data_IF_351347429249
#
_entry.id   IF_351347429249
#
_cell.length_a   1.000
_cell.length_b   1.000
_cell.length_c   1.000
_cell.angle_alpha   90.00
_cell.angle_beta   90.00
_cell.angle_gamma   90.00
#
_symmetry.space_group_name_H-M   'P 1'
#
loop_
_entity.id
_entity.type
_entity.pdbx_description
1 polymer ?
#
# COMPACT_ATOMS: atom_id res chain seq x y z
N UNK A 1 -20.09 8.64 0.78
CA UNK A 1 -19.11 8.63 2.45
C UNK A 1 -19.50 9.65 3.10
N UNK A 2 -19.79 9.43 4.39
CA UNK A 2 -19.82 10.58 5.57
C UNK A 2 -18.60 11.00 6.20
N UNK A 3 -18.22 11.78 7.33
CA UNK A 3 -17.53 12.15 7.85
C UNK A 3 -16.86 11.01 8.60
N UNK A 4 -17.92 10.19 9.52
CA UNK A 4 -17.20 9.02 10.20
C UNK A 4 -16.80 7.81 9.34
N UNK A 5 -17.45 7.53 8.01
CA UNK A 5 -16.73 6.71 7.08
C UNK A 5 -15.11 6.88 6.42
N UNK A 6 -14.51 8.23 6.33
CA UNK A 6 -13.57 8.61 6.35
C UNK A 6 -12.36 8.81 7.82
N UNK A 7 -13.00 8.32 8.91
CA UNK A 7 -12.16 8.32 9.74
C UNK A 7 -11.82 7.11 10.08
N UNK A 8 -12.71 6.15 9.46
CA UNK A 8 -12.46 4.91 9.53
C UNK A 8 -11.50 4.17 8.36
N UNK A 9 -11.84 4.59 7.47
CA UNK A 9 -10.67 4.53 6.31
C UNK A 9 -9.34 4.94 6.51
N UNK A 10 -9.29 6.07 6.85
CA UNK A 10 -7.84 6.71 7.57
C UNK A 10 -7.40 5.98 8.33
N UNK A 11 -8.16 5.26 9.81
CA UNK A 11 -7.77 4.47 10.28
C UNK A 11 -6.94 2.76 9.70
N UNK A 12 -7.74 2.51 8.87
CA UNK A 12 -7.47 1.65 8.20
C UNK A 12 -6.28 1.78 7.38
N UNK A 13 -6.09 2.55 6.51
CA UNK A 13 -5.05 3.55 6.06
C UNK A 13 -3.43 3.20 6.57
N UNK A 14 -3.73 4.07 8.22
CA UNK A 14 -2.63 4.37 8.80
C UNK A 14 -2.16 3.02 9.93
N UNK A 15 -3.29 1.73 9.75
CA UNK A 15 -2.37 0.21 10.43
C UNK A 15 -1.95 -0.39 8.61
N UNK A 16 -2.01 0.03 7.85
CA UNK A 16 -1.71 -0.77 6.10
C UNK A 16 -0.25 -0.04 6.19
N UNK A 17 -0.18 1.37 6.12
CA UNK A 17 0.97 2.18 6.44
C UNK A 17 2.15 0.94 7.15
N UNK A 18 1.35 1.44 9.06
CA UNK A 18 2.35 0.79 9.96
C UNK A 18 2.92 -0.39 9.32
N UNK A 19 1.74 -1.38 8.99
CA UNK A 19 2.02 -3.11 8.76
C UNK A 19 3.13 -3.06 7.49
N UNK A 20 3.19 -2.12 6.07
CA UNK A 20 4.25 -1.98 5.20
C UNK A 20 5.19 -1.96 5.36
N UNK A 21 5.44 -1.06 6.75
CA UNK A 21 6.26 -0.45 6.94
C UNK A 21 7.86 -1.37 7.97
N UNK A 22 6.51 -2.30 9.28
CA UNK A 22 7.01 -3.20 9.70
C UNK A 22 7.73 -4.44 8.67
N UNK A 23 7.09 -5.20 7.99
CA UNK A 23 7.32 -5.86 7.13
C UNK A 23 8.79 -5.79 6.56
N UNK A 24 8.81 -3.90 5.94
CA UNK A 24 10.10 -3.59 5.34
C UNK A 24 11.19 -3.53 6.49
N UNK A 25 11.28 -3.19 7.96
CA UNK A 25 12.11 -3.38 8.31
C UNK A 25 12.23 -4.72 8.54
N UNK A 26 11.58 -5.61 9.07
CA UNK A 26 12.10 -7.00 9.27
C UNK A 26 13.00 -7.97 8.34
N UNK A 27 12.84 -6.86 6.86
CA UNK A 27 13.56 -7.35 5.65
C UNK A 27 14.70 -6.55 5.39
N UNK A 28 14.96 -5.73 6.05
CA UNK A 28 16.12 -5.07 6.57
C UNK A 28 16.15 -4.19 5.09
N UNK A 29 15.02 -3.98 4.72
CA UNK A 29 14.93 -3.23 3.12
C UNK A 29 14.23 -1.44 3.30
N UNK A 30 15.09 -0.85 2.63
CA UNK A 30 15.06 0.41 2.20
C UNK A 30 13.92 0.89 0.72
N UNK A 31 13.08 1.42 1.32
CA UNK A 31 12.54 1.77 -0.60
C UNK A 31 13.08 3.30 -1.33
N UNK A 32 13.13 3.34 -2.35
CA UNK A 32 13.70 4.07 -2.94
C UNK A 32 13.34 5.31 -3.33
N UNK A 33 12.32 5.64 -3.68
CA UNK A 33 11.25 6.89 -3.85
C UNK A 33 10.67 7.60 -2.99
N UNK A 34 10.31 6.72 -1.98
CA UNK A 34 9.50 7.05 -0.86
C UNK A 34 9.41 6.85 0.48
N UNK A 35 9.12 7.22 1.60
CA UNK A 35 9.19 6.69 3.10
C UNK A 35 7.97 6.56 3.73
N UNK A 36 7.73 5.74 4.03
CA UNK A 36 6.24 5.71 4.67
C UNK A 36 6.56 6.24 6.23
N UNK A 37 5.70 6.80 6.73
CA UNK A 37 5.40 7.89 7.80
C UNK A 37 4.03 7.07 8.54
N UNK A 38 4.30 6.19 9.34
CA UNK A 38 3.28 5.48 10.05
C UNK A 38 2.77 6.67 11.35
N UNK A 39 1.95 7.08 11.45
CA UNK A 39 1.50 8.65 12.38
C UNK A 39 -0.21 8.06 12.87
N UNK A 40 -1.07 7.22 12.90
CA UNK A 40 -2.28 6.65 13.30
C UNK A 40 -3.18 6.73 12.30
N UNK A 41 -4.34 7.42 12.26
CA UNK A 41 -4.67 7.98 11.29
C UNK A 41 -4.90 9.13 10.36
N UNK A 42 -3.66 9.41 10.92
CA UNK A 42 -2.93 10.81 9.96
C UNK A 42 -1.52 10.13 9.12
N UNK A 43 -1.14 8.65 8.98
CA UNK A 43 -0.46 8.60 8.37
C UNK A 43 0.22 9.08 6.75
N UNK A 44 1.37 9.01 6.28
CA UNK A 44 1.69 9.86 5.13
C UNK A 44 2.78 9.52 4.71
N UNK A 45 3.46 9.42 3.28
CA UNK A 45 4.79 9.30 2.99
C UNK A 45 5.54 10.65 2.64
N UNK A 46 6.64 10.17 2.16
CA UNK A 46 7.28 11.30 1.89
C UNK A 46 8.33 11.41 0.54
N UNK A 47 8.14 11.95 -0.50
CA UNK A 47 9.21 12.14 -1.37
C UNK A 47 10.66 11.96 -1.18
N UNK A 48 11.59 10.82 -1.57
CA UNK A 48 12.97 10.95 -1.02
C UNK A 48 13.65 12.59 -2.08
N UNK A 49 12.78 12.40 -3.40
CA UNK A 49 13.80 13.54 -4.01
C UNK A 49 13.05 15.06 -3.80
N UNK A 50 12.59 15.16 -3.02
CA UNK A 50 11.72 16.26 -2.41
C UNK A 50 10.91 15.97 -1.02
N UNK A 51 11.76 16.09 -0.41
CA UNK A 51 11.65 16.25 1.20
C UNK A 51 10.36 16.77 1.65
N UNK A 52 10.02 17.67 1.47
CA UNK A 52 9.32 18.94 1.66
C UNK A 52 8.10 18.55 0.59
N UNK A 53 7.52 17.36 0.09
CA UNK A 53 6.83 16.62 -0.57
C UNK A 53 5.94 16.04 0.40
N UNK A 54 4.68 16.15 1.25
CA UNK A 54 4.15 14.83 1.43
C UNK A 54 3.25 14.75 1.04
N UNK A 55 2.79 13.43 1.06
CA UNK A 55 1.86 12.31 0.47
C UNK A 55 0.66 12.14 1.78
N UNK A 56 -0.38 12.65 1.80
CA UNK A 56 -1.08 11.78 2.78
C UNK A 56 -1.68 11.11 2.64
N UNK A 57 -1.88 9.70 3.07
CA UNK A 57 -2.78 8.79 3.42
C UNK A 57 -4.20 8.71 4.36
N UNK A 58 -4.43 10.05 4.20
CA UNK A 58 -6.05 10.05 5.17
C UNK A 58 -6.41 11.33 4.66
N UNK A 59 -7.54 11.66 4.95
CA UNK A 59 -9.04 12.93 4.38
C UNK A 59 -9.91 13.01 5.20
N UNK A 60 -9.76 14.41 5.67
CA UNK A 60 -11.08 15.16 6.20
C UNK A 60 -12.54 14.61 5.83
N UNK A 61 -12.50 14.61 4.72
CA UNK A 61 -14.37 14.62 4.22
C UNK A 61 -14.49 15.43 3.59
N UNK A 62 -15.30 15.51 2.52
CA UNK A 62 -16.53 16.96 1.85
C UNK A 62 -16.13 17.39 0.68
N UNK A 63 -17.02 18.25 0.44
CA UNK A 63 -16.99 18.78 -1.53
C UNK A 63 -14.95 18.78 -1.87
N UNK A 64 -14.24 19.09 -0.70
CA UNK A 64 -12.76 18.93 -0.74
C UNK A 64 -12.57 17.76 -1.82
N UNK A 65 -12.92 16.71 -1.70
CA UNK A 65 -12.72 15.47 -2.16
C UNK A 65 -12.57 15.38 -3.56
N UNK A 66 -13.24 15.94 -4.15
CA UNK A 66 -13.41 15.80 -6.00
C UNK A 66 -12.52 16.77 -6.23
N UNK A 67 -11.42 17.18 -5.68
CA UNK A 67 -10.06 18.05 -5.99
C UNK A 67 -9.26 18.05 -5.36
N UNK A 68 -8.77 17.28 -4.35
CA UNK A 68 -7.51 16.70 -3.90
C UNK A 68 -7.03 15.72 -4.41
N UNK A 69 -5.97 15.95 -5.32
CA UNK A 69 -4.95 14.77 -5.57
C UNK A 69 -4.19 14.09 -4.84
N UNK A 70 -3.86 14.33 -3.94
CA UNK A 70 -2.45 14.23 -2.93
C UNK A 70 -3.23 12.97 -2.21
N UNK A 71 -4.05 12.97 -2.19
CA UNK A 71 -4.82 11.12 -1.36
C UNK A 71 -4.58 10.25 -2.71
N UNK A 72 -4.68 10.34 -3.93
CA UNK A 72 -4.44 9.60 -5.10
C UNK A 72 -3.00 9.50 -5.27
N UNK A 73 -2.34 10.30 -5.16
CA UNK A 73 -0.78 10.35 -5.11
C UNK A 73 -0.13 10.01 -4.41
N UNK A 74 -0.49 9.78 -2.91
CA UNK A 74 -0.32 8.91 -1.90
C UNK A 74 -0.63 7.37 -2.27
N UNK A 75 -1.37 7.22 -2.43
CA UNK A 75 -2.23 6.09 -2.54
C UNK A 75 -1.39 5.22 -3.97
N UNK A 76 -1.30 5.73 -4.91
CA UNK A 76 -0.35 4.96 -6.25
C UNK A 76 1.43 5.24 -5.45
N UNK A 77 2.17 6.25 -4.60
CA UNK A 77 3.37 5.85 -3.75
C UNK A 77 3.82 4.97 -2.72
N UNK A 78 2.15 4.58 -2.36
CA UNK A 78 2.09 3.26 -1.81
C UNK A 78 1.78 1.76 -2.24
N UNK A 79 1.33 2.25 -3.59
CA UNK A 79 1.72 0.97 -4.37
C UNK A 79 2.37 0.57 -4.94
N UNK A 80 3.60 1.44 -5.14
CA UNK A 80 4.70 1.57 -5.36
C UNK A 80 5.78 1.04 -4.40
N UNK A 81 5.72 1.29 -3.09
CA UNK A 81 6.56 0.70 -1.89
C UNK A 81 6.29 -0.76 -1.73
N UNK A 82 4.84 -1.45 -2.26
CA UNK A 82 4.47 -2.18 -2.09
C UNK A 82 5.16 -3.32 -3.21
N UNK A 83 5.21 -2.72 -4.66
CA UNK A 83 6.00 -3.58 -6.01
C UNK A 83 7.55 -3.75 -5.43
N UNK A 84 7.83 -2.50 -4.39
CA UNK A 84 9.14 -2.79 -4.19
C UNK A 84 9.19 -3.99 -3.37
N UNK A 85 8.42 -3.95 -2.24
CA UNK A 85 8.77 -4.99 -1.17
C UNK A 85 8.58 -6.38 -2.00
N UNK A 86 7.89 -6.91 -2.61
CA UNK A 86 7.44 -7.46 -3.44
C UNK A 86 8.75 -7.95 -4.60
N UNK A 87 9.46 -7.13 -4.81
CA UNK A 87 10.69 -7.44 -5.76
C UNK A 87 11.50 -7.94 -4.80
N UNK A 88 11.80 -7.06 -3.71
CA UNK A 88 12.77 -7.31 -2.92
C UNK A 88 12.26 -9.12 -2.42
N UNK A 89 11.17 -9.27 -1.81
CA UNK A 89 10.62 -10.95 -1.46
C UNK A 89 11.07 -11.84 -2.60
N UNK A 90 10.97 -11.58 -3.94
CA UNK A 90 11.39 -12.68 -5.07
C UNK A 90 12.74 -12.04 -5.36
N UNK A 91 13.84 -11.93 -4.78
CA UNK A 91 15.35 -11.84 -4.73
C UNK A 91 15.42 -12.98 -3.91
N UNK A 92 14.84 -13.03 -2.95
CA UNK A 92 14.98 -13.73 -1.67
C UNK A 92 13.84 -15.41 -1.82
N UNK A 93 13.08 -15.55 -2.85
CA UNK A 93 12.45 -16.86 -3.28
C UNK A 93 12.01 -16.12 -4.43
N UNK A 94 12.55 -16.85 -5.29
CA UNK A 94 11.96 -16.69 -6.57
C UNK A 94 10.70 -17.64 -7.47
N UNK A 95 10.17 -18.20 -6.36
CA UNK A 95 8.88 -18.68 -6.79
C UNK A 95 7.29 -18.19 -6.10
N UNK A 96 7.97 -16.86 -5.04
CA UNK A 96 7.14 -16.23 -4.28
C UNK A 96 6.61 -15.10 -5.86
N UNK A 97 5.19 -15.19 -6.07
CA UNK A 97 4.76 -14.61 -6.51
C UNK A 97 3.11 -13.65 -5.68
N UNK A 98 3.12 -12.39 -6.09
CA UNK A 98 1.58 -12.07 -5.01
C UNK A 98 0.06 -12.17 -6.35
N UNK A 99 -0.80 -12.51 -5.92
CA UNK A 99 -1.83 -13.30 -6.53
C UNK A 99 -2.17 -11.93 -7.42
N UNK A 100 -1.72 -10.24 -6.96
CA UNK A 100 -2.70 -9.02 -8.29
C UNK A 100 -1.24 -8.48 -8.47
N UNK A 101 -1.52 -8.13 -9.78
CA UNK A 101 -0.03 -7.33 -10.69
C UNK A 101 -0.17 -6.08 -10.08
N UNK A 102 1.02 -5.45 -9.94
CA UNK A 102 0.96 -3.89 -9.42
C UNK A 102 1.31 -3.18 -10.35
N UNK A 103 0.65 -2.00 -10.93
CA UNK A 103 1.41 -1.47 -12.78
C UNK A 103 0.66 0.29 -12.37
N UNK A 104 1.59 1.16 -12.07
CA UNK A 104 1.52 2.77 -12.46
C UNK A 104 -0.03 3.23 -11.64
N UNK A 105 -0.24 2.61 -10.68
CA UNK A 105 -1.40 2.91 -9.86
C UNK A 105 -2.86 2.41 -10.09
N UNK A 106 -2.64 1.07 -10.40
CA UNK A 106 -3.49 0.08 -10.88
C UNK A 106 -3.37 -1.28 -10.40
N UNK A 107 -3.99 -2.32 -10.09
CA UNK A 107 -4.08 -3.54 -9.68
C UNK A 107 -4.76 -4.48 -10.36
N UNK A 108 -4.41 -5.50 -10.72
CA UNK A 108 -4.35 -6.36 -11.65
C UNK A 108 -4.64 -7.76 -11.50
N UNK A 109 -6.21 -8.39 -11.29
CA UNK A 109 -6.17 -9.76 -11.17
C UNK A 109 -5.99 -10.58 -12.47
N UNK A 110 -4.58 -11.00 -12.62
CA UNK A 110 -4.08 -12.02 -13.74
C UNK A 110 -4.50 -12.98 -14.22
N UNK A 111 -5.57 -13.62 -13.36
CA UNK A 111 -6.28 -14.90 -13.54
C UNK A 111 -7.50 -14.59 -14.50
N UNK A 112 -8.31 -12.88 -14.11
CA UNK A 112 -9.36 -12.53 -14.97
C UNK A 112 -8.97 -11.43 -16.36
N UNK A 113 -8.05 -11.04 -16.04
CA UNK A 113 -7.22 -9.75 -16.33
C UNK A 113 -8.33 -8.48 -15.83
N UNK A 114 -8.84 -8.47 -15.09
CA UNK A 114 -9.37 -7.29 -14.46
C UNK A 114 -8.50 -6.34 -14.04
N UNK A 115 -8.52 -5.04 -13.87
CA UNK A 115 -7.56 -4.16 -13.68
C UNK A 115 -8.18 -2.76 -13.16
N UNK A 116 -8.29 -2.72 -11.92
CA UNK A 116 -9.03 -1.83 -11.01
C UNK A 116 -8.00 -0.68 -10.60
N UNK A 117 -8.30 0.81 -10.92
CA UNK A 117 -7.36 1.78 -10.16
C UNK A 117 -7.54 1.86 -9.19
N UNK A 118 -6.34 2.71 -7.87
CA UNK A 118 -6.37 2.95 -6.68
C UNK A 118 -6.68 3.96 -6.59
N UNK A 119 -6.81 4.96 -7.25
CA UNK A 119 -6.97 6.48 -7.32
C UNK A 119 -8.88 6.61 -7.48
N UNK A 120 -9.07 7.61 -6.74
CA UNK A 120 -10.46 7.70 -6.32
C UNK A 120 -11.15 8.66 -7.66
N UNK A 121 -10.07 9.43 -8.43
CA UNK A 121 -10.32 10.29 -9.40
C UNK A 121 -10.89 9.51 -10.43
N UNK A 122 -12.16 10.12 -11.08
CA UNK A 122 -12.40 9.08 -12.58
C UNK A 122 -12.97 7.82 -12.08
N UNK A 123 -13.18 7.46 -11.35
CA UNK A 123 -13.14 6.19 -10.43
C UNK A 123 -14.62 5.83 -9.83
N UNK A 124 -15.36 5.01 -10.03
CA UNK A 124 -15.97 4.69 -8.92
C UNK A 124 -16.33 3.85 -7.62
N UNK A 125 -16.63 3.99 -6.84
CA UNK A 125 -16.62 3.21 -5.66
C UNK A 125 -16.12 1.78 -5.57
N UNK A 126 -16.73 1.25 -6.13
CA UNK A 126 -16.77 -0.46 -6.41
C UNK A 126 -15.63 -0.74 -7.02
N UNK A 127 -14.74 -0.10 -7.63
CA UNK A 127 -13.70 -0.36 -8.50
C UNK A 127 -12.42 -0.22 -7.63
N UNK A 128 -12.80 0.87 -6.85
CA UNK A 128 -11.66 1.17 -6.14
C UNK A 128 -12.03 0.62 -4.73
N UNK A 129 -12.89 0.60 -4.17
CA UNK A 129 -13.12 -0.73 -3.02
C UNK A 129 -12.64 -1.68 -3.62
N UNK A 130 -12.62 -2.48 -4.91
CA UNK A 130 -11.94 -3.72 -5.16
C UNK A 130 -10.39 -3.47 -5.57
N UNK A 131 -9.86 -2.68 -6.00
CA UNK A 131 -8.84 -1.73 -5.84
C UNK A 131 -7.46 -1.83 -4.46
N UNK A 132 -8.30 -1.78 -3.49
CA UNK A 132 -8.13 -1.56 -2.19
C UNK A 132 -8.03 -3.26 -1.52
N UNK A 133 -9.04 -4.20 -2.32
CA UNK A 133 -9.08 -5.48 -1.81
C UNK A 133 -7.92 -5.88 -2.43
N UNK A 134 -8.06 -6.04 -3.04
CA UNK A 134 -6.61 -6.49 -3.98
C UNK A 134 -5.05 -6.23 -3.69
N UNK A 135 -5.27 -4.68 -2.80
CA UNK A 135 -3.71 -4.31 -2.62
C UNK A 135 -4.05 -5.10 -1.02
N UNK A 136 -4.90 -4.83 -0.02
CA UNK A 136 -4.58 -5.75 1.39
C UNK A 136 -4.50 -7.24 1.04
N UNK A 137 -5.01 -8.03 0.37
CA UNK A 137 -4.67 -9.20 -0.07
C UNK A 137 -3.09 -9.42 -0.55
N UNK A 138 -2.62 -8.65 -1.50
CA UNK A 138 -1.17 -8.73 -1.49
C UNK A 138 -0.47 -8.73 -0.17
N UNK A 139 -0.79 -7.40 0.66
CA UNK A 139 0.03 -7.42 1.71
C UNK A 139 -0.11 -8.55 2.78
N UNK A 140 -1.41 -9.04 2.51
CA UNK A 140 -1.75 -10.68 3.61
C UNK A 140 -0.38 -11.59 3.21
N UNK A 141 -0.42 -11.85 2.20
CA UNK A 141 0.28 -12.58 0.96
C UNK A 141 2.36 -12.12 1.34
N UNK A 142 2.43 -10.95 1.62
CA UNK A 142 3.41 -10.84 2.02
C UNK A 142 3.69 -10.95 3.12
N UNK A 143 2.68 -10.45 4.34
CA UNK A 143 2.90 -11.02 5.82
C UNK A 143 3.21 -12.30 5.81
N UNK A 144 2.58 -13.46 5.36
CA UNK A 144 2.21 -15.05 5.28
C UNK A 144 3.64 -14.93 5.21
N UNK A 145 4.62 -14.67 3.93
CA UNK A 145 5.93 -15.28 3.52
C UNK A 145 6.68 -14.55 4.46
N UNK A 146 6.65 -13.75 5.38
CA UNK A 146 7.22 -13.55 6.07
C UNK A 146 8.08 -13.11 7.48
N UNK A 147 6.08 -14.12 7.80
CA UNK A 147 6.55 -14.51 8.89
C UNK A 147 6.66 -16.21 9.11
N UNK A 148 7.28 -17.00 7.86
CA UNK A 148 7.12 -18.15 7.62
C UNK A 148 8.78 -18.36 7.45
N UNK A 149 9.14 -17.26 6.35
CA UNK A 149 10.36 -17.48 6.50
C UNK A 149 11.29 -16.99 7.47
N UNK A 150 11.05 -16.00 8.49
CA UNK A 150 11.78 -16.04 9.57
C UNK A 150 11.44 -16.72 11.16
N UNK A 151 10.45 -17.06 10.96
CA UNK A 151 9.73 -18.77 12.02
C UNK A 151 10.75 -19.71 11.36
N UNK A 152 10.95 -19.66 10.98
CA UNK A 152 11.82 -20.87 10.22
C UNK A 152 13.62 -20.89 10.42
N UNK A 153 13.78 -19.57 10.37
CA UNK A 153 15.16 -18.89 10.99
C UNK A 153 15.52 -19.18 12.29
N UNK A 154 14.36 -18.43 13.27
CA UNK A 154 14.73 -18.63 14.50
C UNK A 154 14.52 -20.14 14.84
N UNK A 155 14.07 -21.34 14.45
CA UNK A 155 14.10 -22.67 14.58
C UNK A 155 15.67 -23.05 14.36
N UNK A 156 16.70 -22.78 13.66
CA UNK A 156 17.62 -23.36 12.99
C UNK A 156 19.06 -23.05 13.40
N UNK A 157 18.61 -21.77 14.24
CA UNK A 157 19.62 -21.10 15.18
C UNK A 157 19.48 -21.49 16.74
#
# INVERSE_FOLDING_TARGET
MSPSTWSEINMAWGQTVLLLYALAQKMEMTFQRYRLVPFGNHSYLVCLEDRTRELPLYFAGGFKFLWDTKFDHAMVAFLDCLQQFKEQVSKMDSNFCLPYRIDKGKIEDSSTGQSCSIKIQFNSEEQWTKALKFMLTNLKWGLAWVSAHFAARDTSS
#
